data_IF_294880498555
#
_entry.id   IF_294880498555
#
_cell.length_a   1.000
_cell.length_b   1.000
_cell.length_c   1.000
_cell.angle_alpha   90.00
_cell.angle_beta   90.00
_cell.angle_gamma   90.00
#
_symmetry.space_group_name_H-M   'P 1'
#
loop_
_entity.id
_entity.type
_entity.pdbx_description
1 polymer ?
#
# COMPACT_ATOMS: atom_id res chain seq x y z
N UNK A 1 5.79 2.76 -24.51
CA UNK A 1 7.01 2.18 -24.13
C UNK A 1 7.82 1.58 -24.18
N UNK A 2 8.79 1.31 -23.59
CA UNK A 2 10.32 0.62 -24.36
C UNK A 2 10.15 -0.60 -23.22
N UNK A 3 10.45 -1.73 -23.49
CA UNK A 3 10.70 -3.19 -23.06
C UNK A 3 11.09 -3.11 -21.94
N UNK A 4 12.39 -2.17 -21.81
CA UNK A 4 12.55 -1.98 -19.79
C UNK A 4 11.73 -1.25 -19.26
N UNK A 5 11.10 0.17 -19.68
CA UNK A 5 9.83 0.75 -19.23
C UNK A 5 9.33 0.26 -18.75
N UNK A 6 8.09 -0.87 -19.14
CA UNK A 6 6.86 -1.82 -19.28
C UNK A 6 7.28 -2.68 -17.63
N UNK A 7 8.44 -3.03 -17.98
CA UNK A 7 9.48 -4.09 -16.77
C UNK A 7 9.32 -3.27 -15.68
N UNK A 8 10.30 -1.88 -15.37
CA UNK A 8 10.08 -1.03 -14.42
C UNK A 8 8.79 -0.62 -13.97
N UNK A 9 7.78 -0.30 -14.85
CA UNK A 9 6.11 -0.04 -14.43
C UNK A 9 5.75 -0.95 -13.42
N UNK A 10 6.01 -2.80 -14.27
CA UNK A 10 5.37 -3.72 -13.63
C UNK A 10 5.69 -4.04 -12.20
N UNK A 11 6.78 -3.90 -12.14
CA UNK A 11 7.78 -4.26 -11.12
C UNK A 11 7.01 -2.90 -9.75
N UNK A 12 7.07 -1.66 -10.27
CA UNK A 12 6.56 -0.60 -9.14
C UNK A 12 4.83 -1.17 -8.59
N UNK A 13 4.29 -1.52 -9.74
CA UNK A 13 2.92 -2.14 -9.54
C UNK A 13 2.61 -3.21 -9.04
N UNK A 14 3.42 -4.23 -8.48
CA UNK A 14 3.58 -4.97 -7.58
C UNK A 14 4.09 -4.89 -6.48
N UNK A 15 5.10 -4.09 -6.14
CA UNK A 15 5.65 -3.64 -5.24
C UNK A 15 3.91 -2.85 -4.28
N UNK A 16 3.57 -1.60 -5.11
CA UNK A 16 2.01 -0.95 -5.17
C UNK A 16 1.20 -1.91 -4.43
N UNK A 17 0.66 -3.12 -5.04
CA UNK A 17 -0.03 -3.81 -4.89
C UNK A 17 0.45 -4.65 -3.57
N UNK A 18 1.59 -4.99 -3.38
CA UNK A 18 2.19 -5.77 -2.22
C UNK A 18 2.23 -5.16 -0.73
N UNK A 19 2.26 -3.66 -1.49
CA UNK A 19 1.85 -2.61 -0.14
C UNK A 19 0.34 -1.90 0.64
N UNK A 20 -0.15 -2.25 -0.27
CA UNK A 20 -1.70 -2.03 -0.44
C UNK A 20 -2.32 -3.29 0.42
N UNK A 21 -1.77 -4.77 0.19
CA UNK A 21 -2.38 -6.21 0.75
C UNK A 21 -1.95 -6.02 2.50
N UNK A 22 -0.53 -5.44 2.46
CA UNK A 22 0.00 -5.45 3.92
C UNK A 22 -0.81 -4.31 4.79
N UNK A 23 -1.15 -3.77 4.24
CA UNK A 23 -1.73 -1.93 5.10
C UNK A 23 -3.05 -2.50 4.90
N UNK A 24 -3.59 -3.15 4.06
CA UNK A 24 -4.95 -3.78 4.46
C UNK A 24 -5.36 -4.89 5.67
N UNK A 25 -4.10 -5.65 5.66
CA UNK A 25 -3.76 -6.40 6.92
C UNK A 25 -3.68 -5.20 8.16
N UNK A 26 -3.39 -4.11 8.35
CA UNK A 26 -3.76 -3.45 9.74
C UNK A 26 -4.84 -2.67 9.76
N UNK A 27 -5.41 -2.23 8.40
CA UNK A 27 -6.82 -1.91 8.28
C UNK A 27 -7.80 -2.72 9.15
N UNK A 28 -7.84 -4.09 8.56
CA UNK A 28 -8.34 -4.83 9.18
C UNK A 28 -8.15 -5.63 11.00
N UNK A 29 -7.15 -5.65 11.05
CA UNK A 29 -7.34 -5.42 12.68
C UNK A 29 -7.68 -4.99 13.23
N UNK A 30 -7.70 -3.18 12.72
CA UNK A 30 -7.98 -2.17 13.29
C UNK A 30 -9.15 -1.89 13.77
N UNK A 31 -10.21 -2.83 12.50
CA UNK A 31 -11.54 -2.89 12.05
C UNK A 31 -12.52 -3.65 13.63
N UNK A 32 -10.99 -5.04 13.64
CA UNK A 32 -12.23 -6.34 14.63
C UNK A 32 -12.95 -5.83 15.74
N UNK A 33 -12.75 -4.40 16.54
CA UNK A 33 -13.85 -4.19 17.54
C UNK A 33 -14.87 -3.55 16.98
N UNK A 34 -15.42 -3.21 15.53
CA UNK A 34 -16.32 -2.59 15.17
C UNK A 34 -17.77 -3.65 14.56
N UNK A 35 -18.65 -2.60 14.42
CA UNK A 35 -19.83 -3.68 14.06
C UNK A 35 -19.54 -4.37 12.19
N UNK A 36 -20.55 -5.26 12.08
CA UNK A 36 -20.20 -5.66 10.53
C UNK A 36 -20.33 -5.12 9.25
N UNK A 37 -21.47 -4.00 9.74
CA UNK A 37 -21.59 -3.39 8.88
C UNK A 37 -20.49 -2.16 8.62
N UNK A 38 -20.03 -1.24 9.71
CA UNK A 38 -18.77 -0.38 9.53
C UNK A 38 -17.66 -0.81 8.81
N UNK A 39 -17.62 -2.27 9.07
CA UNK A 39 -16.11 -3.35 8.59
C UNK A 39 -16.40 -3.54 6.87
N UNK A 40 -17.69 -3.82 6.79
CA UNK A 40 -17.98 -3.80 5.64
C UNK A 40 -17.73 -2.55 4.08
N UNK A 41 -18.56 -1.20 5.00
CA UNK A 41 -18.47 -0.03 4.20
C UNK A 41 -17.00 0.25 4.03
N UNK A 42 -16.06 0.26 5.51
CA UNK A 42 -14.22 0.33 5.28
C UNK A 42 -13.53 -0.32 4.23
N UNK A 43 -14.13 -1.66 4.27
CA UNK A 43 -13.13 -2.54 3.45
C UNK A 43 -13.49 -1.97 1.74
N UNK A 44 -15.17 -1.80 1.82
CA UNK A 44 -15.18 -1.10 0.50
C UNK A 44 -14.81 -0.40 -0.38
N UNK A 45 -14.73 0.92 0.73
CA UNK A 45 -14.07 2.56 0.53
C UNK A 45 -12.70 2.23 0.88
N UNK A 46 -11.84 1.42 0.97
CA UNK A 46 -10.19 0.86 0.96
C UNK A 46 -10.06 0.48 -0.17
N UNK A 47 -11.01 -0.77 -0.77
CA UNK A 47 -10.24 -0.96 -1.99
C UNK A 47 -10.88 -0.27 -3.08
N UNK A 48 -12.27 0.20 -3.25
CA UNK A 48 -12.28 1.47 -4.49
C UNK A 48 -11.54 2.27 -4.46
N UNK A 49 -11.00 3.22 -3.43
CA UNK A 49 -9.84 4.03 -3.51
C UNK A 49 -8.27 3.52 -3.74
N UNK A 50 -8.09 2.06 -3.51
CA UNK A 50 -6.55 1.41 -3.92
C UNK A 50 -7.16 1.22 -5.48
N UNK A 51 -7.66 0.71 -5.64
CA UNK A 51 -7.88 0.15 -7.19
C UNK A 51 -8.09 1.09 -8.26
N UNK A 52 -8.64 2.41 -7.45
CA UNK A 52 -8.73 3.87 -8.63
C UNK A 52 -7.36 4.65 -8.55
N UNK A 53 -6.90 4.45 -7.62
CA UNK A 53 -5.60 4.88 -7.35
C UNK A 53 -4.59 3.97 -8.70
N UNK A 54 -4.26 3.11 -8.32
CA UNK A 54 -3.35 1.86 -9.29
C UNK A 54 -4.34 2.30 -11.33
N UNK A 55 -6.16 2.42 -11.16
CA UNK A 55 -5.99 2.79 -12.44
C UNK A 55 -5.60 4.13 -13.00
N UNK A 56 -5.70 5.24 -12.09
CA UNK A 56 -5.59 6.12 -12.50
C UNK A 56 -3.25 6.43 -13.05
N UNK A 57 -2.78 5.39 -11.95
CA UNK A 57 -1.42 5.59 -12.60
C UNK A 57 -0.89 4.89 -13.53
N UNK A 58 -2.05 3.94 -14.49
CA UNK A 58 -1.90 2.85 -15.49
C UNK A 58 -2.34 3.99 -16.27
N UNK A 59 -3.42 5.00 -15.98
CA UNK A 59 -4.13 5.37 -17.20
C UNK A 59 -2.76 7.55 -17.57
N UNK A 60 -2.00 7.29 -16.00
CA UNK A 60 -1.20 8.46 -16.26
C UNK A 60 -0.51 7.60 -16.94
N UNK A 61 -0.16 6.39 -16.99
CA UNK A 61 1.44 6.18 -17.78
C UNK A 61 1.00 5.89 -18.96
N UNK A 62 -0.17 5.49 -19.61
CA UNK A 62 -0.36 5.19 -21.03
C UNK A 62 -0.72 6.82 -21.43
N UNK A 63 -1.09 8.17 -20.99
CA UNK A 63 -1.08 8.89 -21.41
C UNK A 63 0.36 10.16 -21.16
N UNK A 64 0.89 9.50 -20.30
CA UNK A 64 2.42 9.93 -20.45
C UNK A 64 3.02 11.20 -21.82
N UNK A 65 3.22 10.53 -22.97
CA UNK A 65 3.71 11.57 -23.63
C UNK A 65 2.70 12.76 -24.46
N UNK A 66 1.40 12.70 -24.54
CA UNK A 66 0.71 13.48 -24.37
C UNK A 66 0.70 14.76 -23.51
N UNK A 67 0.45 14.05 -21.62
CA UNK A 67 0.65 15.35 -21.06
C UNK A 67 2.18 16.19 -21.37
N UNK A 68 3.88 15.35 -21.64
CA UNK A 68 4.91 15.64 -21.64
C UNK A 68 5.07 16.83 -22.87
N UNK A 69 4.35 16.61 -23.65
CA UNK A 69 4.16 17.76 -24.84
C UNK A 69 3.30 18.89 -24.33
N UNK A 70 2.71 18.87 -23.88
CA UNK A 70 1.44 19.88 -23.56
C UNK A 70 2.07 20.61 -22.42
N UNK A 71 3.67 20.22 -21.75
CA UNK A 71 3.63 20.98 -20.57
C UNK A 71 3.29 20.96 -19.13
N UNK A 72 1.82 20.24 -19.03
CA UNK A 72 1.25 20.63 -18.11
C UNK A 72 1.29 20.22 -16.82
N UNK A 73 2.36 20.67 -16.35
CA UNK A 73 3.06 20.80 -14.82
C UNK A 73 2.01 20.94 -13.45
N UNK A 74 1.02 21.39 -13.94
CA UNK A 74 -0.33 21.54 -12.54
C UNK A 74 -1.03 20.04 -12.67
N UNK A 75 -1.02 19.06 -13.98
CA UNK A 75 -1.63 18.21 -14.00
C UNK A 75 -1.01 16.78 -13.03
N UNK A 76 0.79 16.89 -13.62
CA UNK A 76 1.57 16.23 -12.74
C UNK A 76 1.87 16.37 -11.32
N UNK A 77 1.97 18.16 -11.19
CA UNK A 77 1.93 17.97 -9.44
C UNK A 77 0.39 17.68 -8.63
N UNK A 78 -1.19 17.81 -9.44
CA UNK A 78 -1.82 17.03 -8.73
C UNK A 78 -1.95 15.90 -9.02
N UNK A 79 -1.70 14.84 -9.96
CA UNK A 79 -1.38 13.39 -9.77
C UNK A 79 -0.58 13.12 -8.52
N UNK A 80 0.57 13.84 -8.22
CA UNK A 80 1.33 13.58 -7.31
C UNK A 80 0.72 13.91 -5.86
N UNK A 81 0.56 14.98 -6.03
CA UNK A 81 -0.19 14.90 -4.47
C UNK A 81 -1.25 14.35 -3.99
N UNK A 82 -2.14 13.89 -5.34
CA UNK A 82 -3.04 12.91 -4.95
C UNK A 82 -2.42 11.21 -4.62
N UNK A 83 -1.81 11.05 -5.30
CA UNK A 83 -0.68 9.91 -4.95
C UNK A 83 -0.55 10.00 -3.48
N UNK A 84 -0.10 10.79 -2.90
CA UNK A 84 0.92 11.17 -1.58
C UNK A 84 -0.30 11.19 -0.92
N UNK A 85 -1.12 11.73 -1.05
CA UNK A 85 -2.42 11.69 -0.17
C UNK A 85 -3.14 10.48 0.19
N UNK A 86 -2.87 9.54 -0.22
CA UNK A 86 -3.80 8.15 -0.31
C UNK A 86 -2.61 7.20 -0.41
N UNK A 87 -1.35 7.04 -0.71
CA UNK A 87 -0.40 6.46 -0.37
C UNK A 87 0.48 6.74 1.28
N UNK A 88 0.59 7.84 1.63
CA UNK A 88 1.11 8.35 3.19
C UNK A 88 0.70 7.36 4.18
N UNK A 89 -0.71 7.69 4.18
CA UNK A 89 -1.18 6.86 5.08
C UNK A 89 -1.09 5.66 5.19
N UNK A 90 -0.82 4.43 3.96
CA UNK A 90 -0.70 3.27 4.22
C UNK A 90 1.03 2.80 4.71
N UNK A 91 1.87 4.24 4.61
CA UNK A 91 3.03 3.37 4.95
C UNK A 91 3.29 3.86 6.26
N UNK A 92 2.48 4.73 6.67
CA UNK A 92 2.46 4.54 8.68
C UNK A 92 1.81 3.30 9.30
N UNK A 93 0.49 2.87 8.35
CA UNK A 93 0.22 1.59 9.01
C UNK A 93 1.20 0.18 8.77
N UNK A 94 2.02 0.45 8.04
CA UNK A 94 2.75 -0.81 7.38
C UNK A 94 4.19 -0.27 8.34
N UNK A 95 4.61 0.70 8.60
CA UNK A 95 5.53 0.61 9.73
C UNK A 95 5.29 0.50 11.19
N UNK A 96 3.87 0.46 11.74
CA UNK A 96 3.50 0.60 12.64
C UNK A 96 3.17 -1.29 12.84
N UNK A 97 2.45 -1.69 11.81
CA UNK A 97 2.33 -3.46 11.59
C UNK A 97 3.56 -3.72 11.76
N UNK A 98 4.40 -3.60 10.72
CA UNK A 98 5.63 -3.93 11.04
C UNK A 98 6.66 -4.17 11.86
N UNK A 99 6.50 -2.74 12.64
CA UNK A 99 7.09 -3.25 13.88
C UNK A 99 6.54 -4.23 15.51
N UNK A 100 5.74 -4.15 15.21
CA UNK A 100 4.17 -5.44 15.56
C UNK A 100 5.54 -6.70 15.45
N UNK A 101 5.27 -6.86 13.98
CA UNK A 101 5.69 -8.57 13.28
C UNK A 101 6.76 -8.54 13.38
N UNK A 102 7.88 -7.38 13.66
CA UNK A 102 9.12 -7.77 14.07
C UNK A 102 9.72 -8.44 15.63
N UNK A 103 8.43 -7.45 16.25
CA UNK A 103 8.62 -7.84 17.80
C UNK A 103 8.49 -9.10 18.16
N UNK A 104 6.92 -9.57 17.52
CA UNK A 104 6.60 -10.92 17.73
C UNK A 104 8.01 -11.85 17.44
N UNK A 105 8.37 -11.33 16.34
CA UNK A 105 9.74 -12.41 15.44
C UNK A 105 10.67 -13.10 16.78
N UNK A 106 11.29 -11.36 17.09
CA UNK A 106 12.01 -11.09 18.41
C UNK A 106 11.90 -12.05 19.54
N UNK A 107 10.72 -12.13 19.75
CA UNK A 107 10.11 -12.40 21.35
C UNK A 107 10.54 -13.98 20.62
N UNK A 108 9.72 -14.51 19.48
CA UNK A 108 9.71 -16.01 19.36
C UNK A 108 11.05 -16.36 19.43
N UNK A 109 11.95 -16.07 18.58
CA UNK A 109 13.22 -16.21 18.62
C UNK A 109 13.80 -16.07 19.66
N UNK A 110 13.28 -15.28 21.30
CA UNK A 110 14.33 -15.47 22.02
C UNK A 110 13.63 -16.68 23.01
N UNK A 111 11.88 -16.72 22.99
CA UNK A 111 12.12 -17.91 23.63
C UNK A 111 12.25 -19.32 23.15
N UNK A 112 12.43 -19.49 22.35
CA UNK A 112 13.37 -20.66 21.69
C UNK A 112 14.41 -20.88 21.87
N UNK A 113 15.16 -19.81 22.44
CA UNK A 113 16.79 -19.83 23.17
C UNK A 113 16.84 -19.60 24.36
N UNK A 114 15.57 -19.44 25.34
CA UNK A 114 15.60 -19.86 26.75
C UNK A 114 15.38 -20.80 26.76
N UNK A 115 15.75 -21.61 27.94
CA UNK A 115 16.06 -22.69 28.30
C UNK A 115 14.18 -23.35 29.09
N UNK A 116 13.45 -22.35 29.17
CA UNK A 116 11.95 -22.53 29.70
C UNK A 116 11.41 -23.23 28.78
N UNK A 117 11.48 -23.86 27.44
CA UNK A 117 10.57 -24.87 27.08
C UNK A 117 10.65 -26.20 27.09
N UNK A 118 11.79 -26.44 28.07
CA UNK A 118 11.76 -27.97 28.29
C UNK A 118 11.20 -28.19 29.42
N UNK A 119 10.41 -27.46 30.30
CA UNK A 119 10.03 -27.84 31.90
C UNK A 119 8.32 -27.66 31.68
#
# INVERSE_FOLDING_TARGET
>A
MTSRGLTVFLIVMAVLVLIDLYAYKGVNTALAGFGTTTRRVVRIAYWVISVGMLGLLVWAALTFQEQRANRNYSFMFSMSALFMLFFLPKLVIILFHGLDDILHVFRWGWWKLTPAGEA
#
